data_IF_362222862646
#
_entry.id   IF_362222862646
#
_cell.length_a   1.000
_cell.length_b   1.000
_cell.length_c   1.000
_cell.angle_alpha   90.00
_cell.angle_beta   90.00
_cell.angle_gamma   90.00
#
_symmetry.space_group_name_H-M   'P 1'
#
loop_
_entity.id
_entity.type
_entity.pdbx_description
1 polymer ?
#
# COMPACT_ATOMS: atom_id res chain seq x y z
N UNK A 1 1.42 -32.43 -14.03
CA UNK A 1 0.20 -31.97 -13.75
C UNK A 1 0.88 -31.08 -12.73
N UNK A 2 0.14 -29.53 -12.95
CA UNK A 2 0.56 -28.94 -11.18
C UNK A 2 -0.58 -29.39 -10.46
N UNK A 3 -0.64 -30.24 -9.30
CA UNK A 3 -1.57 -30.33 -8.15
C UNK A 3 -1.83 -29.25 -7.17
N UNK A 4 -2.78 -29.40 -6.33
CA UNK A 4 -3.33 -28.36 -5.50
C UNK A 4 -2.21 -28.13 -4.36
N UNK A 5 -1.41 -28.96 -3.69
CA UNK A 5 0.11 -28.39 -2.91
C UNK A 5 1.23 -27.37 -3.94
N UNK A 6 1.28 -27.82 -5.04
CA UNK A 6 2.34 -26.95 -5.85
C UNK A 6 1.44 -25.46 -6.28
N UNK A 7 0.15 -25.05 -6.57
CA UNK A 7 -0.40 -23.77 -6.21
C UNK A 7 0.01 -23.32 -5.12
N UNK A 8 -0.74 -23.82 -3.92
CA UNK A 8 -0.65 -22.92 -2.65
C UNK A 8 1.30 -23.07 -2.47
N UNK A 9 2.28 -23.61 -2.90
CA UNK A 9 3.50 -23.27 -2.82
C UNK A 9 3.66 -21.91 -3.26
N UNK A 10 2.79 -21.29 -4.55
CA UNK A 10 3.41 -20.63 -5.36
C UNK A 10 2.41 -19.40 -4.91
N UNK A 11 1.53 -19.85 -4.29
CA UNK A 11 0.64 -18.44 -3.78
C UNK A 11 1.30 -18.17 -2.38
N UNK A 12 1.52 -18.72 -1.28
CA UNK A 12 2.47 -18.51 -0.38
C UNK A 12 3.88 -17.40 -0.89
N UNK A 13 4.90 -17.96 -1.89
CA UNK A 13 5.66 -17.27 -2.04
C UNK A 13 5.29 -15.55 -2.75
N UNK A 14 4.20 -15.50 -3.16
CA UNK A 14 3.92 -13.94 -4.01
C UNK A 14 2.94 -13.04 -1.91
N UNK A 15 2.40 -14.01 -1.14
CA UNK A 15 1.99 -13.61 -0.11
C UNK A 15 3.23 -13.47 0.85
N UNK A 16 4.54 -14.21 0.80
CA UNK A 16 5.69 -13.40 1.33
C UNK A 16 6.44 -12.53 0.46
N UNK A 17 6.42 -12.03 -0.97
CA UNK A 17 6.63 -10.56 -1.43
C UNK A 17 5.40 -9.65 -1.43
N UNK A 18 4.35 -9.33 -1.21
CA UNK A 18 3.12 -8.73 -0.94
C UNK A 18 3.10 -8.20 0.65
N UNK A 19 3.68 -9.60 1.76
CA UNK A 19 3.98 -8.59 3.14
C UNK A 19 5.11 -7.81 2.88
N UNK A 20 6.50 -8.32 2.12
CA UNK A 20 7.61 -7.35 2.33
C UNK A 20 7.39 -5.81 1.48
N UNK A 21 6.80 -6.29 0.42
CA UNK A 21 6.39 -5.00 -0.31
C UNK A 21 6.11 -3.98 0.56
N UNK A 22 4.75 -4.39 0.93
CA UNK A 22 3.82 -3.36 2.23
C UNK A 22 4.99 -2.84 3.27
N UNK A 23 5.37 -3.79 3.97
CA UNK A 23 6.53 -3.06 4.94
C UNK A 23 7.61 -2.22 4.42
N UNK A 24 8.00 -2.55 3.30
CA UNK A 24 9.11 -1.04 2.76
C UNK A 24 7.92 -0.22 2.63
N UNK A 25 6.81 -0.17 2.24
CA UNK A 25 6.24 1.20 1.28
C UNK A 25 5.97 1.67 2.89
N UNK A 26 5.31 1.24 4.42
CA UNK A 26 5.24 1.87 5.61
C UNK A 26 6.32 2.35 5.93
N UNK A 27 7.47 2.08 5.84
CA UNK A 27 9.14 2.40 6.24
C UNK A 27 9.06 3.54 5.03
N UNK A 28 8.94 3.45 3.78
CA UNK A 28 8.61 5.21 2.96
C UNK A 28 7.36 5.93 3.76
N UNK A 29 6.71 5.65 3.99
CA UNK A 29 5.64 6.31 4.53
C UNK A 29 5.92 7.13 5.88
N UNK A 30 6.58 6.09 6.75
CA UNK A 30 6.67 7.21 8.05
C UNK A 30 7.85 8.14 7.79
N UNK A 31 8.90 8.22 7.33
CA UNK A 31 9.95 8.63 6.43
C UNK A 31 9.32 10.67 5.86
N UNK A 32 8.28 9.71 4.36
CA UNK A 32 7.02 11.00 4.67
C UNK A 32 6.65 11.71 5.73
N UNK A 33 5.90 10.86 6.66
CA UNK A 33 5.26 11.27 7.85
C UNK A 33 6.12 12.21 8.25
N UNK A 34 7.62 11.98 8.98
CA UNK A 34 8.53 12.72 9.41
C UNK A 34 8.72 13.85 8.99
N UNK A 35 9.10 13.65 7.48
CA UNK A 35 9.41 15.12 6.59
C UNK A 35 8.21 16.09 6.62
N UNK A 36 7.05 15.51 6.39
CA UNK A 36 5.72 16.49 6.44
C UNK A 36 5.95 17.35 7.86
N UNK A 37 6.19 16.68 8.81
CA UNK A 37 5.74 17.24 10.40
C UNK A 37 6.93 18.49 10.31
N UNK A 38 8.24 18.04 9.60
CA UNK A 38 9.50 18.98 9.94
C UNK A 38 8.79 20.17 8.76
N UNK A 39 8.02 20.35 7.45
CA UNK A 39 7.36 21.29 7.02
C UNK A 39 6.33 21.65 7.37
N UNK A 40 5.51 21.25 8.87
CA UNK A 40 4.40 21.63 8.79
C UNK A 40 2.94 21.31 7.96
N UNK A 41 3.40 20.49 7.07
CA UNK A 41 2.47 19.83 6.30
C UNK A 41 1.49 19.12 6.98
N UNK A 42 0.43 19.21 6.48
CA UNK A 42 -0.82 18.05 6.39
C UNK A 42 -0.61 16.60 6.02
N UNK A 43 -1.15 15.24 6.96
CA UNK A 43 -0.96 14.16 7.13
C UNK A 43 -1.49 13.85 5.79
N UNK A 44 -3.07 13.94 5.63
CA UNK A 44 -4.03 14.09 4.88
C UNK A 44 -4.10 14.95 3.88
N UNK A 45 -3.82 14.52 2.14
CA UNK A 45 -3.91 15.25 1.14
C UNK A 45 -4.57 14.39 0.00
N UNK A 46 -6.05 14.97 0.37
CA UNK A 46 -7.05 14.16 -0.95
C UNK A 46 -6.63 14.37 -2.64
N UNK A 47 -5.85 15.14 -3.09
CA UNK A 47 -4.75 15.37 -4.13
C UNK A 47 -4.29 14.20 -4.76
N UNK A 48 -3.65 14.09 -3.59
CA UNK A 48 -2.17 12.60 -4.01
C UNK A 48 -3.03 11.40 -3.68
N UNK A 49 -3.97 10.86 -2.66
CA UNK A 49 -4.98 9.92 -2.53
C UNK A 49 -5.53 9.38 -3.47
N UNK A 50 -6.54 10.79 -4.53
CA UNK A 50 -7.01 10.48 -5.62
C UNK A 50 -6.01 10.34 -6.99
N UNK A 51 -5.05 10.90 -7.08
CA UNK A 51 -4.05 10.37 -8.23
C UNK A 51 -3.53 9.07 -8.06
N UNK A 52 -3.50 8.99 -6.87
CA UNK A 52 -2.70 7.01 -6.80
C UNK A 52 -3.47 6.60 -7.40
N UNK A 53 -5.23 6.74 -6.44
CA UNK A 53 -6.47 5.34 -7.23
C UNK A 53 -6.81 5.26 -8.63
N UNK A 54 -6.49 6.61 -9.34
CA UNK A 54 -6.28 6.55 -10.66
C UNK A 54 -5.07 5.35 -11.26
N UNK A 55 -3.87 5.85 -11.00
CA UNK A 55 -2.60 4.43 -11.26
C UNK A 55 -3.25 3.34 -11.01
N UNK A 56 -3.83 2.90 -10.10
CA UNK A 56 -4.52 1.52 -9.34
C UNK A 56 -5.30 1.39 -10.14
N UNK A 57 -5.96 2.03 -10.57
CA UNK A 57 -7.40 1.46 -11.36
C UNK A 57 -6.49 1.14 -12.68
N UNK A 58 -5.97 1.73 -13.25
CA UNK A 58 -5.56 1.94 -14.63
C UNK A 58 -4.41 0.15 -14.35
N UNK A 59 -3.40 0.19 -13.33
CA UNK A 59 -2.89 -0.96 -13.41
C UNK A 59 -3.59 -2.66 -12.93
N UNK A 60 -4.19 -2.08 -12.10
CA UNK A 60 -5.50 -3.39 -11.83
C UNK A 60 -6.47 -4.00 -13.23
N UNK A 61 -7.06 -3.06 -14.10
CA UNK A 61 -7.49 -3.08 -15.35
C UNK A 61 -6.32 -4.06 -16.04
N UNK A 62 -5.02 -3.51 -16.49
CA UNK A 62 -3.63 -4.13 -17.16
C UNK A 62 -3.55 -5.68 -16.22
N UNK A 63 -3.42 -5.89 -15.39
CA UNK A 63 -2.88 -6.95 -14.80
C UNK A 63 -4.40 -8.02 -14.59
N UNK A 64 -5.71 -7.60 -15.37
CA UNK A 64 -6.62 -8.34 -15.37
C UNK A 64 -7.67 -8.57 -13.86
N UNK A 65 -6.65 -7.61 -12.98
CA UNK A 65 -7.90 -7.71 -11.55
C UNK A 65 -8.85 -7.03 -11.58
N UNK A 66 -10.29 -7.07 -11.34
CA UNK A 66 -11.27 -6.40 -11.11
C UNK A 66 -10.94 -5.02 -10.45
N UNK A 67 -10.87 -3.51 -10.56
CA UNK A 67 -10.87 -2.32 -10.27
C UNK A 67 -11.17 -2.05 -8.75
N UNK A 68 -12.19 -2.53 -8.51
CA UNK A 68 -12.71 -2.39 -6.74
C UNK A 68 -11.64 -2.81 -5.99
N UNK A 69 -11.55 -4.50 -6.24
CA UNK A 69 -10.57 -4.84 -5.30
C UNK A 69 -9.34 -4.09 -5.18
N UNK A 70 -8.45 -3.62 -6.46
CA UNK A 70 -7.33 -3.08 -5.87
C UNK A 70 -7.77 -1.42 -5.16
N UNK A 71 -8.69 -0.78 -5.28
CA UNK A 71 -9.16 0.39 -4.58
C UNK A 71 -9.16 0.17 -3.30
N UNK A 72 -10.10 -1.33 -2.92
CA UNK A 72 -10.30 -1.36 -1.46
C UNK A 72 -8.93 -1.78 -0.78
N UNK A 73 -8.11 -2.57 -1.67
CA UNK A 73 -6.44 -2.64 -0.99
C UNK A 73 -5.73 -1.38 -0.68
N UNK A 74 -5.80 -0.43 -1.93
CA UNK A 74 -5.04 0.88 -1.57
C UNK A 74 -5.85 1.51 -0.30
N UNK A 75 -7.63 1.70 -0.61
CA UNK A 75 -7.74 2.42 0.81
C UNK A 75 -7.64 1.60 2.15
N UNK A 76 -7.53 0.46 2.31
CA UNK A 76 -6.67 -0.17 3.60
C UNK A 76 -5.16 0.10 4.06
N UNK A 77 -4.51 0.16 2.85
CA UNK A 77 -2.75 0.50 2.64
C UNK A 77 -2.81 2.06 3.13
N UNK A 78 -4.02 2.94 2.56
CA UNK A 78 -4.29 4.80 2.87
C UNK A 78 -4.56 4.64 4.37
N UNK A 79 -5.10 3.76 4.96
CA UNK A 79 -5.25 3.79 6.34
C UNK A 79 -4.61 3.69 7.22
N UNK A 80 -3.84 2.43 6.89
CA UNK A 80 -2.60 2.19 7.59
C UNK A 80 -1.41 3.27 7.79
N UNK A 81 -1.20 3.59 6.22
CA UNK A 81 -0.73 5.10 6.23
C UNK A 81 -0.43 6.09 6.79
N UNK A 82 -2.11 6.57 7.24
CA UNK A 82 -2.29 7.52 8.50
C UNK A 82 -1.66 7.35 9.84
N UNK A 83 -2.58 6.33 9.79
CA UNK A 83 -1.82 5.47 11.12
C UNK A 83 -0.39 5.60 11.71
N UNK A 84 0.62 5.17 10.43
CA UNK A 84 1.96 5.01 10.57
C UNK A 84 2.46 6.48 10.95
N UNK A 85 1.58 7.74 9.90
CA UNK A 85 2.55 8.69 10.08
C UNK A 85 2.10 9.09 11.33
N UNK A 86 1.18 9.21 11.68
CA UNK A 86 0.70 9.88 13.14
C UNK A 86 1.37 9.27 14.24
N UNK A 87 2.05 7.66 14.77
CA UNK A 87 2.51 7.11 15.39
C UNK A 87 3.61 7.33 15.86
N UNK A 88 4.42 8.51 14.95
CA UNK A 88 5.87 9.02 15.15
C UNK A 88 5.78 10.18 16.42
N UNK A 89 5.82 9.36 17.59
CA UNK A 89 6.43 9.80 18.93
C UNK A 89 8.15 10.75 18.87
N UNK A 90 8.02 11.95 19.58
CA UNK A 90 9.30 12.67 19.01
C UNK A 90 10.33 11.56 20.06
N UNK A 91 11.49 11.64 19.89
CA UNK A 91 13.00 10.94 20.90
C UNK A 91 12.54 12.00 22.10
#
# INVERSE_FOLDING_TARGET
MKNLAALRKQLDVIDRKLIALVGQRLKIVREIGALKKTLNLPVYQPRREKEILKNVVFRAKHAGMEPRVAIRLFQLLFHASRKAQRDIKKP
#
